data_IF_451387879859
#
_entry.id   IF_451387879859
#
_cell.length_a   1.000
_cell.length_b   1.000
_cell.length_c   1.000
_cell.angle_alpha   90.00
_cell.angle_beta   90.00
_cell.angle_gamma   90.00
#
_symmetry.space_group_name_H-M   'P 1'
#
loop_
_entity.id
_entity.type
_entity.pdbx_description
1 polymer ?
#
# COMPACT_ATOMS: atom_id res chain seq x y z
N UNK A 1 -10.31 -30.75 -15.59
CA UNK A 1 -9.63 -31.00 -14.23
C UNK A 1 -8.02 -30.46 -14.24
N UNK A 2 -7.05 -31.02 -14.78
CA UNK A 2 -5.78 -30.64 -14.79
C UNK A 2 -5.13 -29.28 -14.53
N UNK A 3 -6.04 -28.29 -15.12
CA UNK A 3 -5.63 -26.82 -15.74
C UNK A 3 -6.30 -26.52 -14.51
N UNK A 4 -7.20 -26.70 -13.62
CA UNK A 4 -8.01 -26.14 -12.41
C UNK A 4 -6.72 -26.56 -11.27
N UNK A 5 -6.02 -27.69 -11.24
CA UNK A 5 -5.35 -28.26 -9.97
C UNK A 5 -3.87 -27.34 -10.48
N UNK A 6 -3.37 -27.36 -11.55
CA UNK A 6 -1.78 -26.51 -11.89
C UNK A 6 -2.47 -25.11 -11.72
N UNK A 7 -2.98 -24.40 -11.52
CA UNK A 7 -3.58 -23.11 -11.37
C UNK A 7 -3.67 -22.76 -9.72
N UNK A 8 -4.00 -23.70 -9.13
CA UNK A 8 -4.75 -23.52 -7.67
C UNK A 8 -3.27 -23.75 -6.86
N UNK A 9 -2.46 -24.91 -7.58
CA UNK A 9 -1.00 -25.23 -6.95
C UNK A 9 -0.21 -24.09 -7.44
N UNK A 10 -0.18 -23.26 -8.47
CA UNK A 10 0.57 -22.31 -8.67
C UNK A 10 0.31 -20.88 -7.75
N UNK A 11 -0.98 -21.08 -7.65
CA UNK A 11 -1.73 -19.76 -6.58
C UNK A 11 -0.95 -19.91 -5.62
N UNK A 12 -1.56 -21.35 -5.26
CA UNK A 12 -0.49 -21.67 -3.82
C UNK A 12 1.12 -21.17 -3.68
N UNK A 13 1.81 -21.84 -4.45
CA UNK A 13 3.41 -21.67 -4.71
C UNK A 13 3.46 -20.00 -4.72
N UNK A 14 2.72 -19.17 -5.57
CA UNK A 14 2.70 -17.83 -5.45
C UNK A 14 2.24 -17.14 -4.15
N UNK A 15 0.92 -17.16 -3.36
CA UNK A 15 1.16 -16.88 -2.42
C UNK A 15 1.80 -17.24 -1.36
N UNK A 16 2.76 -18.77 -1.52
CA UNK A 16 3.63 -18.62 -0.18
C UNK A 16 5.09 -18.18 -0.28
N UNK A 17 5.32 -17.85 -1.20
CA UNK A 17 6.45 -17.33 -2.29
C UNK A 17 6.23 -15.39 -1.98
N UNK A 18 5.47 -14.84 -1.49
CA UNK A 18 5.25 -13.89 -1.22
C UNK A 18 6.14 -13.21 -0.15
N UNK A 19 7.15 -11.74 -0.57
CA UNK A 19 8.19 -11.68 0.35
C UNK A 19 6.96 -11.09 1.54
N UNK A 20 7.64 -11.28 2.77
CA UNK A 20 6.99 -10.58 3.85
C UNK A 20 7.66 -9.07 4.16
N UNK A 21 6.24 -8.17 4.97
CA UNK A 21 6.63 -6.97 5.13
C UNK A 21 8.24 -6.90 6.16
N UNK A 22 8.70 -5.84 5.53
CA UNK A 22 10.32 -5.51 6.75
C UNK A 22 9.84 -5.68 8.41
N UNK A 23 10.26 -6.53 8.84
CA UNK A 23 10.60 -6.51 10.86
C UNK A 23 10.46 -5.16 11.23
N UNK A 24 11.65 -4.03 10.43
CA UNK A 24 11.86 -2.74 10.73
C UNK A 24 11.37 -1.96 9.53
N UNK A 25 10.98 -1.14 9.54
CA UNK A 25 10.28 -0.38 8.64
C UNK A 25 11.75 1.15 8.48
N UNK A 26 12.35 0.81 7.37
CA UNK A 26 13.62 2.05 7.15
C UNK A 26 13.40 3.59 7.39
N UNK A 27 13.94 4.53 7.95
CA UNK A 27 13.62 6.05 7.54
C UNK A 27 14.00 6.36 6.33
N UNK A 28 13.13 7.27 5.68
CA UNK A 28 13.13 7.19 4.42
C UNK A 28 13.42 8.96 4.34
N UNK A 29 13.61 9.67 2.96
CA UNK A 29 13.37 11.19 2.78
C UNK A 29 11.68 11.66 3.17
N UNK A 30 10.98 10.87 2.71
CA UNK A 30 10.00 11.16 1.72
C UNK A 30 8.94 9.53 1.81
N UNK A 31 7.59 10.06 1.41
CA UNK A 31 6.63 8.44 1.64
C UNK A 31 5.70 9.31 0.57
N UNK A 32 5.67 8.55 -1.05
CA UNK A 32 4.91 8.46 -2.34
C UNK A 32 3.76 7.58 -1.65
N UNK A 33 2.28 7.79 -2.01
CA UNK A 33 1.16 7.19 -2.34
C UNK A 33 0.92 7.01 -3.04
N UNK A 34 1.08 6.17 -4.40
CA UNK A 34 0.52 6.15 -5.39
C UNK A 34 -1.28 5.99 -5.56
N UNK A 35 -1.73 6.83 -6.58
CA UNK A 35 -3.22 6.88 -6.45
C UNK A 35 -3.74 5.11 -7.39
N UNK A 36 -4.93 4.79 -6.10
CA UNK A 36 -5.52 3.26 -6.44
C UNK A 36 -6.05 3.12 -5.49
N UNK A 37 -7.43 3.52 -5.32
CA UNK A 37 -7.94 2.81 -4.00
C UNK A 37 -7.57 3.34 -1.91
N UNK A 38 -8.49 3.65 -1.65
CA UNK A 38 -8.11 3.88 -0.16
C UNK A 38 -7.20 3.03 0.36
N UNK A 39 -7.01 2.11 0.28
CA UNK A 39 -5.71 0.63 1.05
C UNK A 39 -4.77 1.47 1.32
N UNK A 40 -3.80 2.24 0.60
CA UNK A 40 -3.16 2.70 0.00
C UNK A 40 -2.67 4.18 0.80
N UNK A 41 -3.41 4.64 0.96
CA UNK A 41 -3.13 6.12 1.68
C UNK A 41 -3.07 5.69 2.84
N UNK A 42 -4.09 4.92 3.76
CA UNK A 42 -4.51 4.53 5.18
C UNK A 42 -2.58 3.45 5.32
N UNK A 43 -2.16 3.26 4.10
CA UNK A 43 -1.00 2.61 4.91
C UNK A 43 0.37 3.48 4.78
N UNK A 44 0.27 4.69 3.93
CA UNK A 44 1.08 5.58 3.61
C UNK A 44 0.97 6.84 4.76
N UNK A 45 -0.47 6.61 5.19
CA UNK A 45 -0.54 7.75 6.87
C UNK A 45 0.24 6.81 7.70
N UNK A 46 -0.53 5.94 8.15
CA UNK A 46 0.30 4.96 9.08
C UNK A 46 2.11 5.03 8.67
N UNK A 47 2.51 5.08 7.82
CA UNK A 47 4.19 4.97 7.78
C UNK A 47 4.46 6.60 8.38
N UNK A 48 3.76 7.52 7.86
CA UNK A 48 4.21 8.95 8.68
C UNK A 48 3.97 9.28 9.97
N UNK A 49 2.83 8.32 10.29
CA UNK A 49 2.34 8.07 12.13
C UNK A 49 3.70 7.83 12.35
N UNK A 50 4.20 6.79 12.06
CA UNK A 50 5.28 6.18 12.68
C UNK A 50 6.84 6.42 12.45
N UNK A 51 7.10 8.33 12.23
CA UNK A 51 7.80 8.89 11.89
C UNK A 51 9.31 7.76 11.23
N UNK A 52 8.18 7.10 9.49
CA UNK A 52 9.04 6.67 8.93
C UNK A 52 9.66 7.37 7.59
N UNK A 53 8.88 8.98 7.84
CA UNK A 53 9.65 9.90 7.15
C UNK A 53 9.15 11.22 7.47
N UNK A 54 9.31 12.41 6.93
CA UNK A 54 9.19 13.67 7.51
C UNK A 54 7.60 14.16 6.52
N UNK A 55 7.64 13.89 5.19
CA UNK A 55 6.75 13.91 3.90
C UNK A 55 5.85 13.23 3.61
N UNK A 56 4.55 13.50 3.28
CA UNK A 56 4.17 12.80 2.59
C UNK A 56 3.25 13.02 1.16
N UNK A 57 4.12 12.63 -0.05
CA UNK A 57 3.67 13.03 -1.13
C UNK A 57 2.44 12.31 -1.54
N UNK A 58 0.99 13.06 -2.07
CA UNK A 58 -0.16 11.89 -2.98
C UNK A 58 0.54 12.23 -4.31
N UNK A 59 0.89 11.09 -5.04
CA UNK A 59 0.75 11.49 -6.10
C UNK A 59 -0.50 11.26 -7.19
N UNK A 60 -1.74 11.42 -6.82
CA UNK A 60 -2.87 11.92 -7.36
C UNK A 60 -3.97 11.30 -6.47
N UNK A 61 -5.28 12.02 -6.75
CA UNK A 61 -6.47 11.33 -6.10
C UNK A 61 -7.47 10.92 -7.29
N UNK A 62 -8.19 10.45 -6.99
CA UNK A 62 -9.62 10.57 -7.65
C UNK A 62 -10.10 11.78 -8.01
N UNK A 63 -10.68 12.09 -9.05
CA UNK A 63 -11.08 13.35 -9.32
C UNK A 63 -12.85 13.64 -8.59
N UNK A 64 -13.16 12.85 -8.05
CA UNK A 64 -13.99 12.71 -6.94
C UNK A 64 -14.23 13.15 -5.68
N UNK A 65 -12.61 12.53 -5.02
CA UNK A 65 -11.94 12.62 -3.92
C UNK A 65 -12.10 14.29 -3.76
N UNK A 66 -12.99 14.32 -2.06
CA UNK A 66 -13.11 15.85 -2.02
C UNK A 66 -11.87 16.15 -1.05
N UNK A 67 -11.63 17.75 -0.99
CA UNK A 67 -10.45 18.19 0.35
C UNK A 67 -11.11 17.37 1.78
N UNK A 68 -12.07 17.46 1.63
CA UNK A 68 -12.80 16.80 3.04
C UNK A 68 -12.57 15.50 3.37
N UNK A 69 -12.65 14.59 2.47
CA UNK A 69 -12.21 13.50 2.74
C UNK A 69 -10.62 13.39 2.96
N UNK A 70 -9.17 13.95 2.31
CA UNK A 70 -8.31 13.79 2.45
C UNK A 70 -7.86 14.73 3.90
N UNK A 71 -8.78 15.47 4.41
CA UNK A 71 -8.24 16.19 5.63
C UNK A 71 -8.66 15.16 6.80
N UNK A 72 -9.53 13.96 6.38
CA UNK A 72 -9.80 13.39 7.95
C UNK A 72 -8.86 12.13 8.06
N UNK A 73 -8.03 12.09 6.69
CA UNK A 73 -6.70 10.79 6.45
C UNK A 73 -5.35 11.62 7.14
N UNK A 74 -5.25 13.04 6.40
CA UNK A 74 -3.64 13.43 7.58
C UNK A 74 -4.71 14.28 8.62
#
# INVERSE_FOLDING_TARGET
MGILVLYTLGFIAFAATLPRPPETIPHADGIVALTGGDARLDAADKLLEQDAAKRLLISGVNPGTTKAQLKKIA
#
